data_IF_726493354406
#
_entry.id   IF_726493354406
#
_cell.length_a   1.000
_cell.length_b   1.000
_cell.length_c   1.000
_cell.angle_alpha   90.00
_cell.angle_beta   90.00
_cell.angle_gamma   90.00
#
_symmetry.space_group_name_H-M   'P 1'
#
loop_
_entity.id
_entity.type
_entity.pdbx_description
1 polymer ?
#
# COMPACT_ATOMS: atom_id res chain seq x y z
N UNK A 1 5.71 36.96 48.59
CA UNK A 1 5.97 35.99 48.09
C UNK A 1 4.42 35.46 47.31
N UNK A 2 4.57 35.52 46.03
CA UNK A 2 3.74 35.04 45.18
C UNK A 2 4.38 33.68 44.52
N UNK A 3 4.19 32.10 44.76
CA UNK A 3 4.13 31.18 44.03
C UNK A 3 3.12 31.19 42.54
N UNK A 4 4.16 31.82 42.00
CA UNK A 4 3.70 31.40 39.91
C UNK A 4 4.46 29.98 39.86
N UNK A 5 3.67 28.67 40.49
CA UNK A 5 3.62 27.54 39.70
C UNK A 5 2.76 27.27 38.90
N UNK A 6 3.40 27.76 37.44
CA UNK A 6 3.04 27.36 36.12
C UNK A 6 2.26 25.76 35.83
N UNK A 7 1.32 25.61 35.46
CA UNK A 7 0.77 24.20 35.53
C UNK A 7 2.18 23.84 34.44
N UNK A 8 2.73 22.43 34.75
CA UNK A 8 3.30 21.57 33.43
C UNK A 8 2.06 21.40 33.41
N UNK A 9 1.94 21.65 31.73
CA UNK A 9 1.60 20.85 30.21
C UNK A 9 1.67 19.86 30.17
N UNK A 10 1.21 18.65 31.02
CA UNK A 10 1.70 16.97 30.48
C UNK A 10 1.15 17.14 29.02
N UNK A 11 2.26 17.10 28.12
CA UNK A 11 2.11 16.55 27.04
C UNK A 11 1.33 15.25 26.46
N UNK A 12 0.60 14.70 26.92
CA UNK A 12 -0.12 13.70 26.17
C UNK A 12 -0.04 13.27 24.68
N UNK A 13 0.88 12.32 24.62
CA UNK A 13 0.79 11.89 23.27
C UNK A 13 -0.69 10.71 22.85
N UNK A 14 -1.26 11.78 22.03
CA UNK A 14 -2.94 11.15 21.38
C UNK A 14 -2.84 11.12 20.21
N UNK A 15 -2.67 9.62 20.02
CA UNK A 15 -2.49 9.71 18.56
C UNK A 15 -3.84 9.88 18.09
N UNK A 16 -4.11 10.38 16.85
CA UNK A 16 -5.15 10.91 15.59
C UNK A 16 -6.06 10.40 15.62
N UNK A 17 -6.10 8.70 15.08
CA UNK A 17 -6.71 7.77 14.75
C UNK A 17 -6.17 6.05 15.10
N UNK A 18 -5.85 5.87 16.79
CA UNK A 18 -5.30 4.91 17.13
C UNK A 18 -4.91 3.36 16.57
N UNK A 19 -6.13 2.74 16.06
CA UNK A 19 -6.54 1.75 15.59
C UNK A 19 -5.93 1.68 13.55
N UNK A 20 -5.72 3.18 13.21
CA UNK A 20 -5.29 2.85 11.79
C UNK A 20 -3.87 3.12 12.21
N UNK A 21 -3.12 4.33 13.31
CA UNK A 21 -1.87 4.12 13.48
C UNK A 21 -1.22 2.82 13.71
N UNK A 22 -1.79 1.76 14.46
CA UNK A 22 -1.34 0.72 15.02
C UNK A 22 -1.16 -0.14 13.81
N UNK A 23 -2.28 -0.72 13.18
CA UNK A 23 -2.48 -1.63 11.98
C UNK A 23 -1.30 -1.27 11.15
N UNK A 24 -1.16 0.09 10.56
CA UNK A 24 -0.22 0.50 9.45
C UNK A 24 1.15 0.61 10.18
N UNK A 25 1.75 0.85 11.41
CA UNK A 25 2.61 0.96 12.27
C UNK A 25 3.35 -0.79 12.42
N UNK A 26 2.33 -1.72 12.55
CA UNK A 26 2.63 -3.10 12.62
C UNK A 26 3.07 -3.66 11.14
N UNK A 27 2.46 -3.04 10.11
CA UNK A 27 2.69 -3.52 8.62
C UNK A 27 4.28 -2.38 8.56
N UNK A 28 4.00 -1.48 8.84
CA UNK A 28 5.81 -0.86 8.70
C UNK A 28 7.12 -1.63 9.10
N UNK A 29 6.51 -2.10 9.87
CA UNK A 29 7.81 -3.37 10.94
C UNK A 29 8.27 -4.37 10.32
N UNK A 30 6.41 -4.73 9.83
CA UNK A 30 7.12 -6.14 8.65
C UNK A 30 7.49 -6.01 7.92
N UNK A 31 7.26 -4.90 7.26
CA UNK A 31 8.08 -4.38 5.85
C UNK A 31 8.99 -4.49 5.83
N UNK A 32 9.86 -3.11 6.86
CA UNK A 32 11.13 -3.53 7.15
C UNK A 32 11.90 -4.88 6.93
N UNK A 33 11.52 -5.31 8.23
CA UNK A 33 11.89 -6.62 8.62
C UNK A 33 12.41 -7.53 7.69
N UNK A 34 11.18 -7.60 6.85
CA UNK A 34 11.34 -8.37 5.51
C UNK A 34 12.18 -8.31 4.54
N UNK A 35 12.64 -7.41 4.37
CA UNK A 35 13.34 -6.65 3.20
C UNK A 35 14.61 -7.29 2.81
N UNK A 36 15.34 -7.67 3.95
CA UNK A 36 16.26 -8.66 3.83
C UNK A 36 16.30 -9.74 3.49
N UNK A 37 15.05 -11.06 3.37
CA UNK A 37 14.45 -11.71 3.38
C UNK A 37 14.24 -12.23 1.88
N UNK A 38 13.54 -11.20 0.85
CA UNK A 38 13.64 -10.62 -0.40
C UNK A 38 14.74 -10.82 -1.16
N UNK A 39 15.48 -9.70 -0.74
CA UNK A 39 16.73 -9.73 -1.18
C UNK A 39 17.90 -10.52 -1.21
N UNK A 40 17.87 -11.36 -0.16
CA UNK A 40 19.13 -12.27 -0.25
C UNK A 40 18.20 -13.40 -1.17
N UNK A 41 17.02 -14.04 -0.91
CA UNK A 41 16.81 -14.83 -2.01
C UNK A 41 16.67 -14.46 -3.54
N UNK A 42 16.33 -13.09 -4.03
CA UNK A 42 16.84 -12.69 -5.58
C UNK A 42 18.11 -12.74 -5.62
N UNK A 43 19.46 -12.46 -4.98
CA UNK A 43 20.56 -12.50 -4.92
C UNK A 43 20.52 -13.99 -4.93
N UNK A 44 20.44 -15.06 -4.17
CA UNK A 44 20.26 -16.72 -4.28
C UNK A 44 19.74 -17.53 -5.30
N UNK A 45 18.69 -16.74 -6.29
CA UNK A 45 18.04 -17.49 -7.78
C UNK A 45 19.00 -16.31 -9.01
N UNK A 46 20.34 -15.76 -8.53
CA UNK A 46 21.19 -14.89 -9.53
C UNK A 46 20.00 -13.93 -10.30
N UNK A 47 19.27 -12.76 -9.41
CA UNK A 47 18.79 -12.14 -9.95
C UNK A 47 19.63 -11.00 -10.98
N UNK A 48 19.25 -10.46 -11.72
CA UNK A 48 20.19 -9.23 -12.61
C UNK A 48 20.04 -8.11 -11.87
N UNK A 49 20.90 -7.22 -12.14
CA UNK A 49 20.84 -5.99 -11.59
C UNK A 49 19.22 -5.22 -11.84
N UNK A 50 18.54 -5.45 -12.73
CA UNK A 50 17.40 -4.75 -13.28
C UNK A 50 16.19 -5.56 -12.30
N UNK A 51 16.46 -6.94 -11.92
CA UNK A 51 15.33 -7.49 -11.29
C UNK A 51 15.51 -7.29 -9.35
N UNK A 52 16.48 -7.37 -8.96
CA UNK A 52 16.94 -6.34 -7.84
C UNK A 52 16.71 -5.22 -7.82
N UNK A 53 16.76 -4.55 -8.68
CA UNK A 53 16.21 -2.64 -8.66
C UNK A 53 14.65 -3.01 -8.66
N UNK A 54 14.10 -3.84 -9.05
CA UNK A 54 12.98 -4.07 -9.61
C UNK A 54 12.03 -4.49 -8.13
N UNK A 55 12.77 -5.31 -7.13
CA UNK A 55 12.48 -5.91 -6.26
C UNK A 55 12.33 -4.70 -4.90
N UNK A 56 13.64 -4.07 -4.85
CA UNK A 56 13.52 -2.95 -4.44
C UNK A 56 12.66 -1.65 -3.97
N UNK A 57 12.23 -1.48 -5.83
CA UNK A 57 10.63 -0.80 -5.56
C UNK A 57 9.94 -1.16 -5.17
N UNK A 58 9.67 -2.55 -5.40
CA UNK A 58 8.28 -3.08 -4.39
C UNK A 58 8.64 -2.72 -3.05
N UNK A 59 9.21 -3.09 -2.49
CA UNK A 59 9.89 -3.42 -1.21
C UNK A 59 10.11 -1.71 -0.63
N UNK A 60 10.87 -0.54 -1.28
CA UNK A 60 10.73 0.53 -0.90
C UNK A 60 9.17 1.06 -1.24
N UNK A 61 7.97 0.83 -1.89
CA UNK A 61 7.09 1.37 -2.09
C UNK A 61 6.11 0.97 -0.83
N UNK A 62 5.66 -0.48 -0.24
CA UNK A 62 5.53 -1.20 0.38
C UNK A 62 5.84 -0.36 1.88
N UNK A 63 7.18 0.01 2.78
CA UNK A 63 7.56 0.41 3.31
C UNK A 63 7.05 2.35 3.13
N UNK A 64 6.90 2.73 1.88
CA UNK A 64 7.06 4.18 2.12
C UNK A 64 5.18 4.38 2.19
N UNK A 65 4.00 3.28 2.01
CA UNK A 65 3.22 3.36 2.12
C UNK A 65 2.72 3.30 3.69
N UNK A 66 3.25 2.06 4.21
CA UNK A 66 3.12 1.78 5.45
C UNK A 66 3.85 3.31 6.63
N UNK A 67 4.83 3.76 6.08
CA UNK A 67 5.05 4.82 6.67
C UNK A 67 4.26 6.28 6.74
N UNK A 68 3.97 6.22 5.43
CA UNK A 68 3.44 7.62 5.02
C UNK A 68 1.56 7.63 5.91
N UNK A 69 0.90 6.34 5.93
CA UNK A 69 -0.43 6.07 6.54
C UNK A 69 -0.08 6.25 7.98
N UNK A 70 1.31 5.51 8.92
CA UNK A 70 1.39 5.74 9.80
C UNK A 70 1.69 7.06 10.75
N UNK A 71 2.38 7.96 9.74
CA UNK A 71 2.58 9.09 9.91
C UNK A 71 1.02 9.74 10.17
N UNK A 72 0.45 9.82 8.83
CA UNK A 72 -0.97 10.59 8.59
C UNK A 72 -2.18 10.03 9.63
N UNK A 73 -2.06 8.75 10.88
CA UNK A 73 -3.24 8.46 11.49
C UNK A 73 -2.21 8.65 12.80
N UNK A 74 -1.30 9.05 13.15
CA UNK A 74 -0.38 9.45 14.01
C UNK A 74 -0.25 10.67 14.93
N UNK A 75 -0.41 11.72 13.96
CA UNK A 75 0.19 13.14 14.09
C UNK A 75 -1.26 13.94 13.88
N UNK A 76 -1.77 14.55 15.33
CA UNK A 76 -2.63 15.54 15.06
C UNK A 76 -2.47 16.76 14.35
N UNK A 77 -1.86 17.08 13.30
CA UNK A 77 -1.26 19.05 13.23
C UNK A 77 -2.08 19.88 12.68
N UNK A 78 -1.38 21.17 12.65
CA UNK A 78 -2.65 22.13 11.72
C UNK A 78 -3.02 21.36 10.70
N UNK A 79 -4.01 22.19 10.31
CA UNK A 79 -4.74 22.06 8.74
C UNK A 79 -4.37 21.75 7.25
N UNK A 80 -3.15 22.38 7.37
CA UNK A 80 -2.20 22.52 6.08
C UNK A 80 -1.13 20.98 6.17
N UNK A 81 -0.45 21.22 7.10
CA UNK A 81 0.18 19.70 7.70
C UNK A 81 -0.55 17.95 7.38
N UNK A 82 -1.40 18.28 7.93
CA UNK A 82 -2.33 17.08 7.87
C UNK A 82 -3.20 17.11 6.63
N UNK A 83 -3.15 18.08 6.10
CA UNK A 83 -2.95 17.77 4.35
C UNK A 83 -2.03 16.97 3.46
N UNK A 84 -1.67 17.25 3.61
CA UNK A 84 0.20 16.68 3.08
C UNK A 84 0.20 15.54 3.20
N UNK A 85 0.54 15.21 4.69
CA UNK A 85 -0.04 13.88 5.47
C UNK A 85 -0.63 12.85 4.25
N UNK A 86 -1.89 13.39 4.53
CA UNK A 86 -3.02 12.66 3.95
C UNK A 86 -2.86 12.58 2.17
N UNK A 87 -2.13 13.69 1.60
CA UNK A 87 -1.90 13.62 0.59
C UNK A 87 -0.45 12.07 0.02
N UNK A 88 0.27 12.30 0.93
CA UNK A 88 1.41 11.28 0.67
C UNK A 88 0.53 9.61 1.35
N UNK A 89 -0.12 9.55 2.04
CA UNK A 89 -0.99 8.56 2.39
C UNK A 89 -1.51 8.29 1.15
N UNK A 90 -2.22 8.84 0.73
CA UNK A 90 -3.02 8.58 -0.71
C UNK A 90 -2.43 8.04 -1.95
N UNK A 91 -1.35 8.90 -1.96
CA UNK A 91 -0.83 8.66 -3.37
C UNK A 91 0.32 7.52 -3.30
N UNK A 92 0.76 7.06 -1.73
CA UNK A 92 1.90 5.93 -1.65
C UNK A 92 0.90 4.69 -1.97
N UNK A 93 -0.67 4.78 -1.73
CA UNK A 93 -1.53 3.64 -2.41
C UNK A 93 -1.22 3.22 -4.16
N UNK A 94 -0.98 4.53 -4.87
CA UNK A 94 -0.66 4.05 -6.40
C UNK A 94 0.97 3.45 -6.71
N UNK A 95 1.62 3.94 -5.76
CA UNK A 95 3.25 3.62 -5.77
C UNK A 95 3.20 1.98 -5.57
N UNK A 96 2.72 1.56 -4.63
CA UNK A 96 2.52 0.26 -3.68
C UNK A 96 1.73 -0.38 -4.81
N UNK A 97 0.52 -0.10 -5.89
CA UNK A 97 0.37 -0.81 -6.80
C UNK A 97 1.26 -0.64 -7.93
N UNK A 98 1.92 -0.12 -7.98
CA UNK A 98 3.00 0.15 -9.16
C UNK A 98 4.55 -0.92 -9.20
N UNK A 99 4.77 -0.66 -7.86
CA UNK A 99 5.82 -0.90 -6.96
C UNK A 99 5.61 -2.92 -6.96
N UNK A 100 4.53 -3.13 -7.15
CA UNK A 100 4.22 -4.69 -7.04
C UNK A 100 4.22 -5.30 -8.64
N UNK A 101 3.72 -4.54 -9.45
CA UNK A 101 3.88 -4.72 -11.37
C UNK A 101 5.16 -4.77 -11.13
N UNK A 102 6.26 -3.96 -10.63
CA UNK A 102 7.47 -3.87 -11.69
C UNK A 102 8.20 -5.11 -11.19
N UNK A 103 7.95 -5.65 -10.20
CA UNK A 103 9.25 -6.94 -10.51
C UNK A 103 8.16 -8.00 -11.34
N UNK A 104 7.06 -8.13 -11.58
CA UNK A 104 6.26 -8.98 -12.05
C UNK A 104 6.82 -8.77 -13.65
N UNK A 105 6.57 -7.83 -14.13
CA UNK A 105 6.79 -7.13 -15.64
C UNK A 105 8.34 -7.32 -15.23
N UNK A 106 9.22 -7.28 -14.67
CA UNK A 106 10.56 -7.07 -15.56
C UNK A 106 10.99 -8.54 -14.96
N UNK A 107 10.60 -9.44 -14.34
CA UNK A 107 10.76 -10.77 -14.32
C UNK A 107 10.07 -11.85 -14.95
N UNK A 108 9.21 -12.57 -14.70
CA UNK A 108 7.79 -13.38 -15.46
C UNK A 108 7.69 -12.85 -16.51
N UNK A 109 7.28 -11.70 -16.96
CA UNK A 109 6.89 -11.31 -17.61
C UNK A 109 7.91 -10.43 -18.80
N UNK A 110 9.43 -10.37 -18.68
CA UNK A 110 9.96 -10.27 -19.43
C UNK A 110 10.01 -10.53 -21.17
N UNK A 111 10.43 -9.80 -21.82
CA UNK A 111 10.16 -10.27 -23.30
C UNK A 111 8.26 -10.81 -23.78
N UNK A 112 7.91 -10.84 -22.95
CA UNK A 112 6.37 -11.37 -22.73
C UNK A 112 5.48 -10.01 -23.27
N UNK A 113 6.05 -8.72 -23.58
CA UNK A 113 5.60 -7.66 -23.24
C UNK A 113 4.91 -7.06 -21.62
N UNK A 114 5.44 -7.25 -20.99
CA UNK A 114 5.51 -6.77 -19.68
C UNK A 114 5.73 -5.61 -19.03
N UNK A 115 6.67 -4.91 -20.24
CA UNK A 115 6.89 -3.26 -20.27
C UNK A 115 5.62 -2.42 -20.85
N UNK A 116 4.87 -2.98 -21.51
CA UNK A 116 3.94 -2.62 -22.09
C UNK A 116 2.77 -2.17 -21.02
N UNK A 117 2.89 -3.43 -20.07
CA UNK A 117 1.71 -2.95 -18.43
C UNK A 117 2.45 -2.41 -17.66
N UNK A 118 3.71 -2.12 -17.59
CA UNK A 118 4.60 -1.37 -16.79
C UNK A 118 4.79 -0.18 -17.09
N UNK A 119 4.34 0.35 -18.16
CA UNK A 119 4.32 1.37 -18.52
C UNK A 119 2.91 2.48 -18.47
N UNK A 120 1.90 1.25 -18.78
CA UNK A 120 0.57 1.39 -18.29
C UNK A 120 0.29 2.10 -16.60
N UNK A 121 0.89 0.98 -15.76
CA UNK A 121 0.51 1.03 -14.81
C UNK A 121 1.48 2.22 -13.74
N UNK A 122 2.54 2.58 -14.61
CA UNK A 122 3.12 3.62 -13.92
C UNK A 122 2.20 5.27 -14.41
N UNK A 123 2.03 4.61 -15.70
CA UNK A 123 1.17 6.53 -16.23
C UNK A 123 -0.06 6.24 -15.20
N UNK A 124 -0.96 5.12 -15.03
CA UNK A 124 -1.94 5.63 -14.50
C UNK A 124 -1.66 5.98 -12.59
N UNK A 125 -0.15 5.47 -11.59
CA UNK A 125 0.44 5.87 -10.63
C UNK A 125 0.68 7.85 -11.11
N UNK A 126 0.64 7.70 -11.47
CA UNK A 126 1.65 9.62 -12.00
C UNK A 126 0.65 10.39 -12.40
N UNK A 127 -0.73 9.79 -12.56
CA UNK A 127 -2.19 10.73 -13.26
C UNK A 127 -2.61 10.30 -11.39
N UNK A 128 -2.54 9.07 -10.84
CA UNK A 128 -3.10 9.28 -9.43
C UNK A 128 -2.13 10.42 -8.31
N UNK A 129 -0.70 10.57 -8.10
CA UNK A 129 -0.12 11.20 -7.94
C UNK A 129 -0.96 12.41 -8.20
N UNK A 130 -1.11 13.12 -9.85
CA UNK A 130 -1.68 14.21 -9.93
C UNK A 130 -2.95 14.64 -9.47
N UNK A 131 -3.74 13.62 -9.56
CA UNK A 131 -5.14 14.03 -9.08
C UNK A 131 -5.33 13.85 -7.27
N UNK A 132 -4.00 13.50 -6.74
CA UNK A 132 -3.88 13.54 -5.65
C UNK A 132 -3.64 15.10 -5.21
N UNK A 133 -2.55 15.61 -5.63
CA UNK A 133 -2.21 16.62 -5.24
C UNK A 133 -2.92 17.85 -5.63
N UNK A 134 -3.85 18.05 -6.24
CA UNK A 134 -4.73 18.74 -7.08
C UNK A 134 -5.83 18.55 -5.73
N UNK A 135 -6.70 16.76 -6.10
CA UNK A 135 -8.07 17.02 -5.50
C UNK A 135 -8.15 15.88 -4.35
N UNK A 136 -7.32 15.96 -3.12
CA UNK A 136 -7.26 15.01 -2.44
C UNK A 136 -8.77 14.75 -1.42
N UNK A 137 -9.13 15.55 -1.71
CA UNK A 137 -10.95 15.45 -0.94
C UNK A 137 -11.83 14.51 -1.99
N UNK A 138 -11.99 14.44 -2.97
CA UNK A 138 -12.80 13.65 -3.76
C UNK A 138 -13.19 12.58 -3.39
N UNK A 139 -14.43 12.26 -3.88
CA UNK A 139 -15.67 11.42 -2.83
C UNK A 139 -14.40 9.82 -2.90
N UNK A 140 -14.79 9.40 -1.97
CA UNK A 140 -13.71 8.04 -1.45
C UNK A 140 -13.85 6.46 -3.03
N UNK A 141 -15.41 6.80 -3.44
CA UNK A 141 -15.76 5.63 -4.92
C UNK A 141 -14.94 6.20 -5.94
N UNK A 142 -14.24 7.19 -5.97
CA UNK A 142 -13.78 7.42 -7.20
C UNK A 142 -11.97 6.91 -6.64
N UNK A 143 -11.81 7.34 -5.64
CA UNK A 143 -10.60 6.29 -5.36
C UNK A 143 -10.01 4.92 -5.29
N UNK A 144 -11.70 4.14 -4.89
CA UNK A 144 -11.45 2.72 -4.74
C UNK A 144 -11.69 2.12 -6.61
N UNK A 145 -11.88 3.02 -7.06
CA UNK A 145 -12.31 2.43 -8.86
C UNK A 145 -11.12 2.51 -9.57
N UNK A 146 -10.06 3.56 -9.18
CA UNK A 146 -8.57 3.99 -9.47
C UNK A 146 -7.78 2.91 -9.38
N UNK A 147 -8.09 2.78 -7.81
CA UNK A 147 -7.35 1.70 -7.13
C UNK A 147 -7.57 -0.01 -7.42
N UNK A 148 -8.55 -0.30 -7.65
CA UNK A 148 -9.19 -1.67 -8.20
C UNK A 148 -9.10 -1.30 -9.48
N UNK A 149 -9.25 -1.02 -10.49
CA UNK A 149 -8.70 -0.71 -11.79
C UNK A 149 -7.30 -0.94 -12.08
N UNK A 150 -6.42 0.17 -11.47
CA UNK A 150 -5.32 -0.01 -11.10
C UNK A 150 -4.84 -1.03 -11.21
N UNK A 151 -5.08 -2.19 -10.10
CA UNK A 151 -4.67 -3.39 -9.86
C UNK A 151 -5.34 -4.53 -10.67
N UNK A 152 -6.25 -4.57 -11.35
CA UNK A 152 -6.88 -5.53 -12.28
C UNK A 152 -5.91 -5.02 -13.63
N UNK A 153 -5.62 -4.25 -13.72
CA UNK A 153 -4.44 -4.46 -15.33
C UNK A 153 -4.17 -5.05 -15.67
N UNK A 154 -3.47 -6.61 -15.06
CA UNK A 154 -2.79 -7.69 -14.77
C UNK A 154 -3.80 -8.61 -15.86
N UNK A 155 -5.05 -8.19 -16.09
CA UNK A 155 -5.67 -9.45 -16.53
C UNK A 155 -5.64 -9.21 -18.01
N UNK A 156 -5.14 -8.60 -18.58
CA UNK A 156 -4.66 -7.70 -20.09
C UNK A 156 -3.31 -8.85 -20.08
N UNK A 157 -2.46 -9.68 -19.23
CA UNK A 157 -1.52 -10.34 -19.15
C UNK A 157 -1.93 -11.54 -18.59
N UNK A 158 -2.98 -11.83 -17.76
CA UNK A 158 -3.20 -12.74 -16.89
C UNK A 158 -2.97 -14.43 -17.27
N UNK A 159 -3.44 -14.35 -19.44
CA UNK A 159 -2.64 -16.08 -19.38
C UNK A 159 -0.95 -16.23 -19.60
N UNK A 160 -0.44 -14.99 -19.88
CA UNK A 160 0.74 -15.05 -19.74
C UNK A 160 1.52 -15.25 -18.55
N UNK A 161 1.05 -14.59 -17.08
CA UNK A 161 1.24 -14.64 -16.17
C UNK A 161 0.94 -15.96 -15.66
N UNK A 162 -0.50 -16.59 -15.82
CA UNK A 162 -0.53 -17.85 -15.91
C UNK A 162 0.58 -19.14 -16.34
N UNK A 163 0.80 -19.01 -17.55
CA UNK A 163 1.66 -19.68 -18.35
C UNK A 163 3.65 -19.37 -17.17
N UNK A 164 3.77 -18.30 -17.49
CA UNK A 164 4.96 -18.03 -17.13
C UNK A 164 5.22 -17.99 -15.40
N UNK A 165 4.21 -18.23 -14.39
CA UNK A 165 4.60 -18.06 -13.28
C UNK A 165 3.88 -19.55 -12.51
N UNK A 166 5.04 -20.05 -11.29
CA UNK A 166 4.94 -21.25 -10.27
C UNK A 166 3.27 -21.29 -10.44
N UNK A 167 2.71 -22.05 -10.10
CA UNK A 167 1.02 -22.28 -9.53
C UNK A 167 1.01 -21.86 -8.23
N UNK A 168 1.74 -21.22 -6.76
CA UNK A 168 1.87 -21.01 -6.08
C UNK A 168 1.80 -19.81 -6.01
N UNK A 169 3.21 -19.21 -6.98
CA UNK A 169 3.05 -17.85 -6.97
C UNK A 169 1.85 -17.15 -7.48
N UNK A 170 0.83 -17.61 -8.89
CA UNK A 170 -0.37 -17.17 -9.59
C UNK A 170 -1.25 -16.72 -8.32
N UNK A 171 -1.46 -17.98 -7.13
CA UNK A 171 -2.42 -17.79 -6.67
C UNK A 171 -2.70 -17.30 -5.35
N UNK A 172 -1.42 -16.84 -4.84
CA UNK A 172 -0.47 -15.46 -3.86
C UNK A 172 -1.13 -14.36 -4.93
N UNK A 173 -0.62 -14.63 -5.56
CA UNK A 173 -0.95 -13.27 -6.91
C UNK A 173 -2.32 -12.91 -6.79
N UNK A 174 -3.06 -13.77 -7.25
CA UNK A 174 -4.57 -13.54 -7.38
C UNK A 174 -5.24 -13.49 -5.63
N UNK A 175 -5.12 -14.08 -4.86
CA UNK A 175 -5.35 -13.75 -3.49
C UNK A 175 -4.87 -12.41 -2.90
N UNK A 176 -3.91 -11.86 -3.08
CA UNK A 176 -3.65 -10.74 -2.78
C UNK A 176 -4.21 -9.44 -3.48
N UNK A 177 -5.06 -9.86 -4.91
CA UNK A 177 -5.65 -8.74 -5.87
C UNK A 177 -7.44 -8.97 -4.99
N UNK A 178 -7.36 -10.39 -4.78
CA UNK A 178 -9.04 -10.27 -3.94
C UNK A 178 -8.89 -9.66 -2.68
N UNK A 179 -8.34 -9.49 -1.76
CA UNK A 179 -7.43 -9.06 -0.86
C UNK A 179 -8.24 -7.45 -0.84
N UNK A 180 -7.10 -6.57 -1.69
CA UNK A 180 -7.16 -5.28 -2.18
C UNK A 180 -8.88 -5.41 -2.67
N UNK A 181 -8.74 -5.83 -3.62
CA UNK A 181 -10.12 -5.68 -4.22
C UNK A 181 -11.66 -4.92 -2.86
N UNK A 182 -12.07 -6.81 -2.04
CA UNK A 182 -12.67 -6.00 -1.25
C UNK A 182 -12.58 -4.81 -0.22
N UNK A 183 -11.16 -4.74 0.21
CA UNK A 183 -10.86 -3.76 1.20
C UNK A 183 -11.01 -2.51 0.66
N UNK A 184 -10.75 -2.29 -0.99
CA UNK A 184 -11.18 -1.27 -2.02
C UNK A 184 -12.68 -1.09 -1.73
N UNK A 185 -13.40 -1.89 -1.68
CA UNK A 185 -15.03 -1.77 -2.05
C UNK A 185 -15.66 -1.61 -0.51
N UNK A 186 -14.33 -2.35 0.65
CA UNK A 186 -15.87 -1.92 2.20
C UNK A 186 -14.74 -0.32 2.74
N UNK A 187 -13.85 0.27 1.36
CA UNK A 187 -13.34 1.59 1.89
C UNK A 187 -14.35 2.43 1.16
N UNK A 188 -15.15 2.09 -0.24
CA UNK A 188 -16.12 2.92 -0.94
C UNK A 188 -17.33 2.78 -0.27
N UNK A 189 -17.90 1.86 0.58
CA UNK A 189 -19.36 1.91 0.66
C UNK A 189 -19.61 2.38 2.44
N UNK A 190 -18.61 3.09 2.96
CA UNK A 190 -18.51 3.04 4.38
C UNK A 190 -19.42 3.60 5.12
N UNK A 191 -19.14 1.89 5.25
CA UNK A 191 -20.40 1.07 6.32
C UNK A 191 -20.41 1.58 7.63
N UNK A 192 -21.42 2.70 7.75
CA UNK A 192 -20.99 3.74 9.37
C UNK A 192 -21.74 2.57 10.41
N UNK A 193 -22.32 1.34 10.38
CA UNK A 193 -22.96 0.27 11.04
C UNK A 193 -21.74 -0.06 11.56
N UNK A 194 -20.26 -0.77 10.97
CA UNK A 194 -19.21 -0.97 12.05
C UNK A 194 -18.56 0.18 13.03
N UNK A 195 -18.49 1.77 11.88
CA UNK A 195 -18.14 2.83 12.94
C UNK A 195 -18.75 3.49 14.20
N UNK A 196 -19.63 2.05 14.74
CA UNK A 196 -20.59 2.60 15.85
C UNK A 196 -20.35 1.42 17.05
N UNK A 197 -20.05 0.67 16.39
CA UNK A 197 -19.59 -1.27 17.46
C UNK A 197 -18.32 -0.64 18.40
N UNK A 198 -17.55 0.04 18.12
CA UNK A 198 -16.35 0.13 18.32
C UNK A 198 -15.62 1.56 17.83
N UNK A 199 -15.45 2.03 19.06
CA UNK A 199 -14.56 3.46 18.70
C UNK A 199 -13.55 4.16 18.65
N UNK A 200 -12.61 2.86 18.26
CA UNK A 200 -11.55 3.10 17.69
C UNK A 200 -10.64 1.60 16.27
N UNK A 201 -12.53 1.11 16.32
CA UNK A 201 -12.23 0.09 15.14
C UNK A 201 -12.91 0.09 14.42
N UNK A 202 -13.27 0.55 13.30
CA UNK A 202 -14.58 0.57 12.05
C UNK A 202 -14.30 0.07 10.79
N UNK A 203 -14.95 0.81 9.81
CA UNK A 203 -14.52 0.20 8.30
C UNK A 203 -13.04 0.46 7.86
N UNK A 204 -12.42 1.95 8.32
CA UNK A 204 -11.43 2.32 7.82
C UNK A 204 -10.33 1.40 8.44
N UNK A 205 -9.92 0.92 9.73
CA UNK A 205 -9.19 0.07 10.27
C UNK A 205 -9.20 -1.42 9.95
N UNK A 206 -10.72 -1.79 9.36
CA UNK A 206 -10.56 -3.45 8.48
C UNK A 206 -9.88 -3.09 7.22
N UNK A 207 -10.05 -2.12 6.45
CA UNK A 207 -9.69 -1.46 4.97
C UNK A 207 -7.73 -2.12 4.97
N UNK A 208 -7.46 -1.43 6.31
CA UNK A 208 -6.36 -1.59 6.51
C UNK A 208 -5.77 -2.91 6.65
N UNK A 209 -6.66 -3.54 7.36
CA UNK A 209 -6.23 -5.17 7.72
C UNK A 209 -6.17 -5.72 6.62
N UNK A 210 -7.08 -5.06 5.29
CA UNK A 210 -7.45 -6.36 3.95
C UNK A 210 -6.54 -6.11 3.32
N UNK A 211 -5.98 -4.64 3.27
CA UNK A 211 -4.35 -3.94 2.61
C UNK A 211 -3.29 -4.66 3.05
N UNK A 212 -3.27 -5.25 4.42
CA UNK A 212 -2.10 -5.81 4.86
C UNK A 212 -2.08 -7.01 4.53
N UNK A 213 -3.52 -7.71 4.43
CA UNK A 213 -2.94 -9.16 4.17
C UNK A 213 -2.76 -9.06 2.41
N UNK A 214 -3.42 -8.42 1.84
CA UNK A 214 -3.01 -7.80 0.24
C UNK A 214 -1.41 -8.33 -0.21
N UNK A 215 -1.07 -7.28 0.77
CA UNK A 215 0.79 -7.06 0.68
C UNK A 215 1.47 -8.25 1.20
N UNK A 216 1.06 -8.49 2.00
CA UNK A 216 1.40 -10.08 2.26
C UNK A 216 1.63 -11.18 1.62
N UNK A 217 0.65 -11.23 0.55
CA UNK A 217 0.09 -12.02 -0.35
C UNK A 217 0.91 -11.77 -1.45
N UNK A 218 1.07 -10.67 -2.13
CA UNK A 218 1.91 -9.85 -2.91
C UNK A 218 3.65 -10.26 -2.41
N UNK A 219 3.67 -9.90 -1.35
CA UNK A 219 5.06 -10.08 -1.14
C UNK A 219 5.49 -12.00 -1.11
N UNK A 220 4.50 -12.36 -0.47
CA UNK A 220 4.93 -13.68 -0.80
C UNK A 220 4.93 -14.63 -2.46
N UNK A 221 4.43 -14.06 -3.47
CA UNK A 221 4.63 -13.74 -4.80
C UNK A 221 5.90 -13.78 -5.41
N UNK A 222 6.37 -12.81 -4.50
CA UNK A 222 8.27 -12.31 -5.10
C UNK A 222 9.05 -13.12 -5.09
N UNK A 223 8.98 -14.96 -4.09
CA UNK A 223 9.70 -15.63 -4.02
C UNK A 223 9.29 -16.53 -5.35
N UNK A 224 8.64 -16.44 -5.77
CA UNK A 224 8.09 -17.05 -7.34
C UNK A 224 8.01 -16.66 -8.20
N UNK A 225 8.70 -15.27 -8.69
CA UNK A 225 8.98 -15.02 -10.07
C UNK A 225 10.10 -15.13 -10.92
#
# INVERSE_FOLDING_TARGET
>A
MCDHSLPRRRYYFHLKDPGSAITHFIGLALSVLSMPALLIHGAGEGYSRMQMAALSVFLLSMVGLYAASTAYHSFDLEKGRNRILKKLDHIMIFFLIAGTYTPICLTTLAGKGGEGLLLAVWAVALGGLVLKLFWVYHPKWLSSVLYIGMGWLCLTKLPTIWAAMPRPGFWWLLAGGVFYTIGGVLYALRLERLNTLHPHFGSHEIFHLFVMAGTACQYVTMFYL
#
